data_IF_167537754017
#
_entry.id   IF_167537754017
#
_cell.length_a   1.000
_cell.length_b   1.000
_cell.length_c   1.000
_cell.angle_alpha   90.00
_cell.angle_beta   90.00
_cell.angle_gamma   90.00
#
_symmetry.space_group_name_H-M   'P 1'
#
loop_
_entity.id
_entity.type
_entity.pdbx_description
1 polymer ?
#
# COMPACT_ATOMS: atom_id res chain seq x y z
N UNK A 1 19.16 7.27 -10.60
CA UNK A 1 18.94 8.46 -9.75
C UNK A 1 20.65 8.46 -9.20
N UNK A 2 21.19 9.57 -9.93
CA UNK A 2 22.77 9.90 -9.39
C UNK A 2 23.16 9.63 -7.93
N UNK A 3 23.99 8.93 -7.04
CA UNK A 3 24.28 8.88 -5.65
C UNK A 3 24.30 10.15 -4.70
N UNK A 4 25.13 10.96 -5.22
CA UNK A 4 25.43 12.48 -5.11
C UNK A 4 24.11 13.36 -4.83
N UNK A 5 22.77 12.97 -6.08
CA UNK A 5 22.08 13.55 -6.02
C UNK A 5 20.92 13.19 -5.06
N UNK A 6 20.93 12.17 -4.51
CA UNK A 6 19.96 11.20 -3.78
C UNK A 6 20.50 11.57 -2.09
N UNK A 7 21.73 12.02 -2.08
CA UNK A 7 22.41 12.19 -0.76
C UNK A 7 21.92 13.58 -0.12
N UNK A 8 22.11 14.82 -1.24
CA UNK A 8 21.58 16.50 -1.07
C UNK A 8 19.97 15.83 -0.91
N UNK A 9 19.38 15.30 -1.99
CA UNK A 9 17.69 14.99 -1.43
C UNK A 9 17.63 14.78 0.19
N UNK A 10 18.15 13.76 0.36
CA UNK A 10 17.88 13.05 2.23
C UNK A 10 18.21 14.28 2.78
N UNK A 11 19.37 14.83 2.72
CA UNK A 11 19.58 15.97 3.51
C UNK A 11 18.88 16.98 3.35
N UNK A 12 18.51 17.16 2.25
CA UNK A 12 17.00 18.19 2.59
C UNK A 12 15.54 17.55 3.13
N UNK A 13 15.82 16.86 2.96
CA UNK A 13 14.23 16.40 3.33
C UNK A 13 14.66 16.20 4.83
N UNK A 14 15.71 15.45 5.67
CA UNK A 14 15.86 15.60 6.97
C UNK A 14 15.82 17.11 7.53
N UNK A 15 16.50 18.18 7.13
CA UNK A 15 16.61 19.54 7.20
C UNK A 15 15.28 20.43 7.84
N UNK A 16 14.27 19.91 6.78
CA UNK A 16 13.49 20.74 6.75
C UNK A 16 12.23 20.00 7.33
N UNK A 17 12.42 18.41 7.18
CA UNK A 17 11.20 17.75 7.87
C UNK A 17 9.80 17.64 7.44
N UNK A 18 9.39 18.19 6.03
CA UNK A 18 8.62 18.33 5.09
C UNK A 18 8.19 17.27 4.59
N UNK A 19 7.15 16.78 3.95
CA UNK A 19 6.42 16.23 3.40
C UNK A 19 5.09 16.80 2.82
N UNK A 20 4.29 16.32 2.27
CA UNK A 20 3.14 16.67 1.78
C UNK A 20 1.84 15.61 2.32
N UNK A 21 1.16 16.43 2.79
CA UNK A 21 -0.14 15.23 3.67
C UNK A 21 -1.26 15.70 2.29
N UNK A 22 -1.29 15.22 1.33
CA UNK A 22 -2.28 15.27 -0.09
C UNK A 22 -3.76 14.53 0.62
N UNK A 23 -3.57 13.86 1.21
CA UNK A 23 -5.30 13.43 1.65
C UNK A 23 -5.80 13.48 3.15
N UNK A 24 -6.49 13.84 3.57
CA UNK A 24 -7.12 13.96 4.39
C UNK A 24 -7.20 12.48 5.63
N UNK A 25 -7.20 11.65 6.67
CA UNK A 25 -7.46 11.24 7.26
C UNK A 25 -8.64 9.78 6.83
N UNK A 26 -9.98 10.37 6.55
CA UNK A 26 -10.64 9.74 5.86
C UNK A 26 -9.94 8.86 4.50
N UNK A 27 -9.70 9.34 3.36
CA UNK A 27 -9.60 9.17 2.48
C UNK A 27 -8.05 8.15 2.47
N UNK A 28 -6.94 8.53 3.58
CA UNK A 28 -5.90 7.64 3.49
C UNK A 28 -6.71 6.09 4.50
N UNK A 29 -7.68 6.40 5.48
CA UNK A 29 -7.97 5.42 5.54
C UNK A 29 -8.51 4.50 4.44
N UNK A 30 -9.66 5.04 3.84
CA UNK A 30 -9.99 4.27 2.55
C UNK A 30 -8.85 3.70 1.98
N UNK A 31 -7.66 3.55 1.45
CA UNK A 31 -6.92 3.09 0.79
C UNK A 31 -5.72 2.68 2.04
N UNK A 32 -5.95 2.21 3.29
CA UNK A 32 -5.11 1.32 4.18
C UNK A 32 -6.65 0.32 3.93
N UNK A 33 -8.09 0.29 4.20
CA UNK A 33 -8.80 -0.56 3.60
C UNK A 33 -8.63 -1.17 2.36
N UNK A 34 -8.44 -0.80 1.38
CA UNK A 34 -8.33 -1.78 0.27
C UNK A 34 -7.16 -1.98 0.09
N UNK A 35 -6.03 -1.69 0.98
CA UNK A 35 -4.59 -2.64 0.80
C UNK A 35 -4.55 -3.58 1.96
N UNK A 36 -5.36 -3.43 3.28
CA UNK A 36 -5.89 -4.29 3.91
C UNK A 36 -6.83 -5.51 3.28
N UNK A 37 -7.69 -5.52 2.46
CA UNK A 37 -8.51 -6.23 1.25
C UNK A 37 -7.75 -6.74 0.77
N UNK A 38 -6.71 -6.48 -0.11
CA UNK A 38 -5.69 -7.36 -1.24
C UNK A 38 -4.95 -8.07 -0.58
N UNK A 39 -4.32 -7.69 0.63
CA UNK A 39 -3.31 -9.17 1.14
C UNK A 39 -4.06 -9.96 1.80
N UNK A 40 -6.01 -9.79 2.19
CA UNK A 40 -6.42 -11.06 2.79
C UNK A 40 -6.61 -11.95 1.25
N UNK A 41 -7.21 -10.96 0.57
CA UNK A 41 -7.74 -11.51 -0.65
C UNK A 41 -6.61 -12.56 -1.41
N UNK A 42 -5.61 -12.03 -1.54
CA UNK A 42 -4.34 -12.67 -1.77
C UNK A 42 -3.94 -14.10 -1.48
N UNK A 43 -3.89 -13.97 0.11
CA UNK A 43 -4.12 -15.28 0.26
C UNK A 43 -4.78 -16.30 0.25
N UNK A 44 -6.04 -15.78 0.36
CA UNK A 44 -7.74 -16.38 -0.18
C UNK A 44 -7.91 -17.22 -1.08
N UNK A 45 -7.70 -16.06 -2.18
CA UNK A 45 -7.32 -16.43 -3.63
C UNK A 45 -6.24 -17.51 -3.77
N UNK A 46 -5.11 -17.48 -3.29
CA UNK A 46 -3.87 -18.53 -3.85
C UNK A 46 -4.32 -19.74 -2.94
N UNK A 47 -4.54 -19.17 -1.80
CA UNK A 47 -5.09 -21.08 -1.09
C UNK A 47 -6.18 -21.51 -1.35
N UNK A 48 -7.02 -21.19 -1.75
CA UNK A 48 -8.27 -21.93 -2.23
C UNK A 48 -7.76 -22.58 -3.69
N UNK A 49 -7.18 -21.83 -4.30
CA UNK A 49 -6.44 -22.69 -5.87
C UNK A 49 -5.40 -23.52 -5.15
N UNK A 50 -4.71 -23.69 -4.06
CA UNK A 50 -3.85 -24.57 -4.65
C UNK A 50 -4.11 -25.86 -2.99
N UNK A 51 -5.01 -25.04 -2.34
CA UNK A 51 -5.53 -26.56 -1.45
C UNK A 51 -7.25 -26.44 -1.76
N UNK A 52 -7.18 -27.40 -2.90
CA UNK A 52 -8.35 -28.38 -4.00
C UNK A 52 -9.04 -28.58 -2.76
N UNK A 53 -8.97 -29.64 -2.11
CA UNK A 53 -9.49 -30.58 -1.15
C UNK A 53 -9.19 -30.46 0.31
N UNK A 54 -8.49 -29.43 0.25
CA UNK A 54 -8.58 -29.43 2.27
C UNK A 54 -8.85 -28.31 2.80
N UNK A 55 -8.58 -27.80 4.09
CA UNK A 55 -9.55 -26.78 4.89
C UNK A 55 -9.60 -25.60 4.05
N UNK A 56 -8.86 -24.65 3.41
CA UNK A 56 -9.83 -23.79 2.13
C UNK A 56 -10.63 -24.08 1.44
N UNK A 57 -10.59 -25.56 0.94
CA UNK A 57 -11.50 -25.80 -0.35
C UNK A 57 -12.73 -24.74 -0.14
N UNK A 58 -13.34 -25.34 1.11
CA UNK A 58 -15.26 -25.17 1.56
C UNK A 58 -15.04 -23.61 1.64
N UNK A 59 -14.26 -22.70 2.45
CA UNK A 59 -14.51 -22.35 3.04
C UNK A 59 -15.05 -20.47 2.58
N UNK A 60 -15.36 -20.20 2.84
CA UNK A 60 -16.66 -18.73 1.98
C UNK A 60 -15.64 -17.93 3.08
N UNK A 61 -15.30 -16.42 2.10
CA UNK A 61 -14.50 -15.31 2.38
C UNK A 61 -15.47 -14.85 3.87
N UNK A 62 -16.25 -15.12 4.18
CA UNK A 62 -16.52 -14.29 6.00
C UNK A 62 -16.17 -15.65 6.63
N UNK A 63 -16.32 -16.95 6.78
CA UNK A 63 -15.58 -17.93 7.46
C UNK A 63 -13.65 -17.63 7.42
N UNK A 64 -13.24 -17.24 5.94
CA UNK A 64 -12.08 -17.07 6.02
C UNK A 64 -11.50 -15.47 6.51
N UNK A 65 -12.56 -14.65 6.48
CA UNK A 65 -12.11 -13.44 7.78
C UNK A 65 -12.62 -13.40 9.35
N UNK A 66 -13.32 -14.73 9.10
CA UNK A 66 -13.77 -14.71 10.65
C UNK A 66 -12.09 -15.60 11.23
N UNK A 67 -11.89 -16.36 10.40
CA UNK A 67 -10.27 -17.70 10.86
C UNK A 67 -9.28 -16.63 11.09
N UNK A 68 -9.06 -15.79 9.94
CA UNK A 68 -7.82 -14.75 10.33
C UNK A 68 -7.90 -13.58 11.53
N UNK A 69 -9.50 -13.16 12.00
CA UNK A 69 -9.28 -12.08 12.92
C UNK A 69 -9.01 -13.05 14.32
N UNK A 70 -9.21 -14.32 14.25
CA UNK A 70 -8.84 -15.22 14.97
C UNK A 70 -7.73 -15.61 15.72
N UNK A 71 -7.12 -16.50 14.54
CA UNK A 71 -5.68 -16.41 14.44
C UNK A 71 -5.01 -15.44 14.14
N UNK A 72 -3.88 -15.41 15.99
CA UNK A 72 -2.80 -14.02 15.87
C UNK A 72 -1.99 -14.48 15.11
N UNK A 73 -1.42 -15.55 15.04
CA UNK A 73 0.02 -15.81 14.13
C UNK A 73 -0.23 -15.42 12.61
N UNK A 74 -1.68 -15.87 12.06
CA UNK A 74 -2.15 -15.33 10.83
C UNK A 74 -2.32 -14.08 10.97
N UNK A 75 -2.78 -13.23 11.36
CA UNK A 75 -3.37 -12.03 11.77
C UNK A 75 -1.49 -11.25 12.04
N UNK A 76 -0.55 -11.79 12.36
CA UNK A 76 0.58 -11.07 12.42
C UNK A 76 1.13 -11.10 11.09
N UNK A 77 1.22 -12.07 10.38
CA UNK A 77 1.71 -12.86 9.16
C UNK A 77 1.27 -12.04 8.18
N UNK A 78 -0.57 -11.64 8.21
CA UNK A 78 -0.79 -10.59 7.12
C UNK A 78 -0.55 -8.99 7.11
N UNK A 79 0.04 -8.79 8.37
CA UNK A 79 0.58 -7.63 8.62
C UNK A 79 2.11 -7.26 8.39
N UNK A 80 2.80 -8.42 8.39
CA UNK A 80 4.07 -8.53 8.09
C UNK A 80 4.29 -8.40 6.39
N UNK A 81 3.26 -9.32 5.58
CA UNK A 81 2.99 -9.27 4.28
C UNK A 81 2.71 -7.83 4.01
N UNK A 82 2.09 -7.11 4.34
CA UNK A 82 1.71 -5.75 3.97
C UNK A 82 2.66 -5.14 4.26
N UNK A 83 3.60 -4.70 5.60
CA UNK A 83 4.78 -4.09 5.44
C UNK A 83 5.54 -3.96 4.96
N UNK A 84 5.90 -5.88 4.11
CA UNK A 84 7.34 -5.83 3.53
C UNK A 84 7.07 -5.45 2.19
N UNK A 85 5.89 -5.65 1.68
CA UNK A 85 5.30 -5.71 0.22
C UNK A 85 5.70 -3.97 0.33
N UNK A 86 4.87 -3.11 0.90
CA UNK A 86 5.01 -1.66 0.42
C UNK A 86 6.30 -1.45 1.11
N UNK A 87 7.50 -2.25 1.62
CA UNK A 87 8.79 -1.59 1.99
C UNK A 87 9.60 -1.96 0.58
N UNK A 88 9.19 -2.81 -0.18
CA UNK A 88 10.04 -3.11 -0.73
C UNK A 88 9.57 -2.67 -2.50
N UNK A 89 8.41 -2.34 -2.47
CA UNK A 89 7.78 -1.40 -3.63
C UNK A 89 9.40 -0.71 -4.24
N UNK A 90 9.41 -0.68 -5.25
CA UNK A 90 11.05 0.22 -5.69
C UNK A 90 10.43 1.50 -6.47
N UNK A 91 11.35 2.73 -6.18
CA UNK A 91 10.97 4.11 -6.32
C UNK A 91 10.33 4.24 -8.05
N UNK A 92 11.63 3.43 -8.66
CA UNK A 92 11.30 3.09 -10.17
C UNK A 92 9.87 2.61 -11.03
N UNK A 93 9.01 2.14 -9.73
CA UNK A 93 7.69 1.85 -10.58
C UNK A 93 6.65 2.75 -10.17
N UNK A 94 7.01 4.32 -9.56
CA UNK A 94 6.21 5.13 -9.75
C UNK A 94 6.19 5.81 -10.86
N UNK A 95 5.07 5.64 -11.83
CA UNK A 95 4.51 6.14 -13.40
C UNK A 95 3.93 7.31 -12.95
N UNK A 96 3.96 8.18 -13.37
CA UNK A 96 3.35 9.55 -13.61
C UNK A 96 2.92 9.84 -14.93
N UNK A 97 2.64 9.11 -15.62
CA UNK A 97 2.19 9.40 -17.00
C UNK A 97 0.77 8.47 -17.05
N UNK A 98 1.01 7.32 -16.24
CA UNK A 98 -0.63 6.38 -16.48
C UNK A 98 -1.48 7.07 -16.24
N UNK A 99 -3.02 6.45 -16.80
CA UNK A 99 -3.87 6.77 -16.51
C UNK A 99 -4.07 6.76 -14.86
N UNK A 100 -5.20 7.22 -13.90
CA UNK A 100 -5.55 6.60 -12.84
C UNK A 100 -5.89 5.18 -12.81
N UNK A 101 -5.69 4.40 -11.99
CA UNK A 101 -6.33 3.13 -11.73
C UNK A 101 -7.51 3.30 -10.90
N UNK A 102 -8.14 2.18 -11.04
CA UNK A 102 -9.70 2.17 -10.44
C UNK A 102 -9.33 1.08 -9.31
N UNK A 103 -9.28 2.18 -8.20
CA UNK A 103 -9.19 1.37 -6.54
C UNK A 103 -10.52 0.70 -6.15
N UNK A 104 -11.17 -0.02 -6.73
CA UNK A 104 -12.25 -0.85 -6.18
C UNK A 104 -12.18 -2.30 -5.39
N UNK A 105 -13.18 -2.41 -5.07
CA UNK A 105 -13.30 -4.23 -4.42
C UNK A 105 -14.38 -4.77 -5.07
N UNK A 106 -13.90 -6.07 -5.18
CA UNK A 106 -14.92 -6.66 -6.16
C UNK A 106 -16.56 -6.89 -5.88
N UNK A 107 -17.51 -7.18 -6.18
CA UNK A 107 -18.43 -7.29 -5.72
C UNK A 107 -19.20 -8.63 -5.03
N UNK A 108 -18.37 -9.73 -5.43
CA UNK A 108 -17.90 -10.71 -5.05
C UNK A 108 -17.83 -11.07 -3.59
N UNK A 109 -17.18 -10.39 -2.90
CA UNK A 109 -16.87 -9.70 -1.09
C UNK A 109 -17.49 -9.00 -0.66
N UNK A 110 -18.50 -8.45 -1.10
CA UNK A 110 -19.74 -8.51 -0.39
C UNK A 110 -20.74 -9.37 -0.33
N UNK A 111 -21.01 -9.31 1.02
CA UNK A 111 -22.37 -9.86 1.69
C UNK A 111 -23.73 -9.49 0.84
N UNK A 112 -24.64 -10.63 1.44
CA UNK A 112 -26.39 -10.03 0.93
C UNK A 112 -26.66 -9.04 1.04
N UNK A 113 -25.88 -8.21 2.48
CA UNK A 113 -26.64 -6.78 2.91
C UNK A 113 -25.70 -5.55 2.47
N UNK A 114 -24.54 -6.07 1.54
CA UNK A 114 -23.97 -5.31 0.47
C UNK A 114 -22.50 -4.61 1.92
N UNK A 115 -22.21 -5.49 2.81
CA UNK A 115 -20.90 -5.27 3.39
C UNK A 115 -19.64 -5.79 3.63
N UNK A 116 -18.71 -5.04 3.10
CA UNK A 116 -17.32 -6.06 2.80
C UNK A 116 -16.82 -6.38 4.60
N UNK A 117 -16.51 -7.49 4.79
CA UNK A 117 -15.89 -8.43 5.96
C UNK A 117 -14.27 -8.08 5.50
N UNK A 118 -13.55 -7.54 6.39
CA UNK A 118 -11.92 -7.53 6.26
C UNK A 118 -11.69 -7.75 7.67
N UNK A 119 -10.72 -8.56 8.07
CA UNK A 119 -9.76 -8.70 9.59
C UNK A 119 -9.57 -7.67 10.03
N UNK A 120 -9.08 -6.22 9.76
CA UNK A 120 -8.88 -4.83 9.93
C UNK A 120 -7.18 -5.08 11.16
N UNK A 121 -6.14 -5.35 9.72
CA UNK A 121 -5.01 -5.70 10.27
C UNK A 121 -4.28 -4.69 11.31
N UNK A 122 -4.62 -3.53 11.42
CA UNK A 122 -3.77 -2.75 12.13
C UNK A 122 -4.75 -1.88 12.91
N UNK A 123 -4.22 -1.54 13.81
CA UNK A 123 -5.00 -0.03 14.68
C UNK A 123 -5.24 1.41 13.68
N UNK A 124 -6.15 2.21 13.98
CA UNK A 124 -5.99 3.57 13.27
C UNK A 124 -4.82 4.12 13.00
N UNK A 125 -4.00 4.17 14.26
CA UNK A 125 -3.26 5.40 14.46
C UNK A 125 -1.92 4.24 13.73
N UNK A 126 -1.74 3.39 13.43
CA UNK A 126 0.33 2.83 13.17
C UNK A 126 -0.34 2.44 12.17
N UNK A 127 -1.54 2.67 11.11
CA UNK A 127 -2.01 1.83 10.03
C UNK A 127 -1.90 3.54 8.48
N UNK A 128 -2.27 4.76 9.49
CA UNK A 128 -2.06 5.89 8.72
C UNK A 128 -0.48 6.05 8.32
N UNK A 129 0.58 6.01 8.70
CA UNK A 129 1.39 5.38 8.65
C UNK A 129 2.40 4.71 7.35
N UNK A 130 2.00 3.63 6.82
CA UNK A 130 2.14 3.02 5.82
C UNK A 130 1.69 3.81 4.20
N UNK A 131 0.29 3.84 4.72
CA UNK A 131 -0.16 5.10 3.29
C UNK A 131 0.55 6.05 3.33
N UNK A 132 0.52 6.48 3.83
CA UNK A 132 1.80 7.96 4.23
C UNK A 132 2.61 7.86 3.63
N UNK A 133 3.31 6.48 4.04
CA UNK A 133 4.53 6.47 3.65
C UNK A 133 5.16 5.91 1.82
N UNK A 134 4.29 5.33 1.68
CA UNK A 134 4.17 5.16 0.23
C UNK A 134 3.65 6.66 -0.39
N UNK A 135 2.91 7.21 0.14
CA UNK A 135 2.64 8.35 -0.48
C UNK A 135 3.89 9.14 -0.79
N UNK A 136 4.50 9.15 0.71
CA UNK A 136 5.94 9.77 0.65
C UNK A 136 6.92 9.41 -0.47
N UNK A 137 7.26 8.64 -0.55
CA UNK A 137 7.93 7.63 -1.55
C UNK A 137 7.79 7.93 -3.03
N UNK A 138 6.14 7.90 -3.32
CA UNK A 138 5.64 8.51 -4.58
C UNK A 138 6.34 10.28 -4.72
N UNK A 139 6.12 11.06 -3.90
CA UNK A 139 6.53 12.58 -3.69
C UNK A 139 8.35 12.52 -4.43
N UNK A 140 9.01 11.53 -3.37
CA UNK A 140 10.43 11.45 -3.22
C UNK A 140 11.04 11.46 -4.83
N UNK A 141 10.20 10.33 -5.23
CA UNK A 141 10.37 9.46 -6.91
C UNK A 141 9.52 10.89 -7.67
N UNK A 142 8.52 11.63 -7.59
CA UNK A 142 8.45 12.88 -8.39
C UNK A 142 9.48 14.13 -8.36
N UNK A 143 9.38 14.39 -7.14
CA UNK A 143 10.65 15.86 -6.84
C UNK A 143 11.90 16.04 -8.03
N UNK A 144 12.51 14.83 -8.55
CA UNK A 144 13.54 15.19 -9.59
C UNK A 144 12.85 15.65 -10.77
N UNK A 145 11.92 14.90 -11.73
CA UNK A 145 10.97 15.28 -12.91
C UNK A 145 11.17 16.81 -12.60
N UNK A 146 10.24 17.40 -11.71
CA UNK A 146 10.55 18.43 -11.25
C UNK A 146 11.75 19.40 -11.21
N UNK A 147 12.65 19.54 -10.15
CA UNK A 147 13.84 19.61 -9.98
C UNK A 147 15.04 19.77 -11.87
N UNK A 148 14.51 18.64 -12.26
CA UNK A 148 15.19 18.87 -13.96
C UNK A 148 14.30 19.70 -14.77
N UNK A 149 13.11 20.02 -14.36
CA UNK A 149 12.24 21.07 -15.39
C UNK A 149 12.82 22.65 -14.96
N UNK A 150 12.52 22.99 -13.09
CA UNK A 150 12.79 24.12 -13.12
C UNK A 150 13.93 24.97 -12.76
N UNK A 151 15.25 23.51 -12.37
CA UNK A 151 16.35 23.96 -12.63
C UNK A 151 17.29 23.12 -11.49
N UNK A 152 18.41 24.11 -10.85
CA UNK A 152 19.37 23.25 -10.16
C UNK A 152 19.03 24.25 -8.73
N UNK A 153 18.30 24.98 -8.82
CA UNK A 153 18.03 26.27 -7.38
C UNK A 153 16.60 25.80 -6.98
N UNK A 154 15.63 24.84 -7.68
CA UNK A 154 14.40 24.17 -7.16
C UNK A 154 14.77 23.37 -6.19
N UNK A 155 14.39 23.72 -4.64
CA UNK A 155 14.53 22.53 -3.45
C UNK A 155 13.47 21.94 -3.01
N UNK A 156 13.76 20.74 -2.08
CA UNK A 156 12.57 20.48 -1.69
C UNK A 156 11.75 21.16 -1.16
N UNK A 157 12.15 22.24 -0.21
CA UNK A 157 11.20 23.08 0.40
C UNK A 157 10.38 23.95 -0.34
N UNK A 158 10.41 24.49 -1.77
CA UNK A 158 9.89 24.99 -2.70
C UNK A 158 9.14 23.93 -2.96
N UNK A 159 9.53 22.59 -3.98
CA UNK A 159 9.03 21.61 -4.10
C UNK A 159 7.77 21.72 -3.35
N UNK A 160 7.85 21.20 -1.93
CA UNK A 160 6.42 20.86 -1.09
C UNK A 160 5.65 22.21 -0.82
N UNK A 161 6.03 23.20 -0.93
CA UNK A 161 4.90 24.62 -0.94
C UNK A 161 4.10 24.58 -2.43
N UNK A 162 5.05 24.24 -3.70
CA UNK A 162 4.59 23.97 -4.94
C UNK A 162 3.21 23.23 -4.94
N UNK A 163 3.74 21.87 -4.00
CA UNK A 163 3.01 20.75 -3.74
C UNK A 163 1.31 21.53 -3.21
N UNK A 164 1.50 21.88 -2.44
CA UNK A 164 0.93 22.28 -1.46
C UNK A 164 0.05 23.19 -1.72
N UNK A 165 0.23 24.40 -2.98
CA UNK A 165 -0.42 25.91 -3.07
C UNK A 165 -0.88 25.56 -4.95
N UNK A 166 -0.51 24.08 -5.53
CA UNK A 166 -0.37 24.17 -6.64
C UNK A 166 -1.86 23.73 -7.03
N UNK A 167 -2.39 23.99 -8.80
CA UNK A 167 -3.72 23.72 -9.59
C UNK A 167 -3.00 21.93 -9.49
N UNK A 168 -4.35 21.16 -10.17
CA UNK A 168 -4.57 20.27 -10.46
C UNK A 168 -3.44 19.64 -11.42
N UNK A 169 -2.79 20.20 -12.13
CA UNK A 169 -1.84 19.64 -13.29
C UNK A 169 -0.68 19.48 -12.16
N UNK A 170 -0.09 19.71 -11.54
CA UNK A 170 0.96 19.27 -10.70
C UNK A 170 0.59 17.97 -10.00
N UNK A 171 -0.57 18.28 -9.01
CA UNK A 171 -0.74 17.50 -7.81
C UNK A 171 -1.39 15.84 -8.54
N UNK A 172 -2.33 16.07 -9.80
CA UNK A 172 -3.01 14.75 -10.35
C UNK A 172 -1.90 13.72 -10.63
N UNK A 173 -0.60 14.07 -11.45
CA UNK A 173 0.02 12.80 -11.91
C UNK A 173 0.68 12.32 -10.57
N UNK A 174 0.96 13.07 -9.58
CA UNK A 174 1.40 12.24 -8.33
C UNK A 174 0.40 11.34 -7.71
N UNK A 175 -0.88 11.89 -7.72
CA UNK A 175 -2.23 11.31 -7.20
C UNK A 175 -2.49 9.78 -7.92
N UNK A 176 -1.83 9.86 -8.83
CA UNK A 176 -2.63 8.79 -10.15
C UNK A 176 -1.78 7.68 -9.96
N UNK A 177 -0.39 8.45 -9.80
CA UNK A 177 1.40 7.39 -9.32
C UNK A 177 0.97 6.35 -8.36
N UNK A 178 0.30 7.61 -7.45
CA UNK A 178 0.50 6.35 -5.91
C UNK A 178 -0.92 5.60 -5.95
N UNK A 179 -1.88 6.04 -7.01
CA UNK A 179 -3.03 4.73 -6.64
C UNK A 179 -2.92 3.41 -7.53
N UNK A 180 -1.88 4.21 -8.91
CA UNK A 180 -1.39 2.70 -9.67
C UNK A 180 -0.24 2.11 -8.69
N UNK A 181 0.20 2.76 -7.81
CA UNK A 181 1.01 1.80 -7.31
C UNK A 181 0.49 1.09 -6.13
N UNK A 182 -0.48 1.35 -5.17
CA UNK A 182 -1.38 0.77 -4.59
C UNK A 182 -1.87 -0.60 -5.40
N UNK A 183 -2.00 -0.52 -6.88
CA UNK A 183 -2.88 -1.64 -7.39
C UNK A 183 -1.62 -2.78 -8.02
N UNK A 184 -0.54 -2.05 -8.31
CA UNK A 184 0.68 -2.58 -8.52
C UNK A 184 1.39 -3.31 -7.31
N UNK A 185 1.05 -3.37 -6.07
CA UNK A 185 1.49 -3.84 -4.88
C UNK A 185 1.35 -5.46 -5.05
N UNK A 186 2.56 -6.61 -5.59
CA UNK A 186 2.22 -7.47 -5.43
C UNK A 186 2.13 -8.34 -4.25
N UNK A 187 1.46 -8.77 -3.33
CA UNK A 187 1.56 -9.36 -1.80
C UNK A 187 1.93 -10.93 -2.21
N UNK A 188 1.52 -11.56 -3.35
CA UNK A 188 1.57 -12.89 -3.19
C UNK A 188 3.24 -13.40 -2.90
N UNK A 189 4.48 -12.77 -3.33
CA UNK A 189 5.45 -13.70 -2.77
C UNK A 189 6.18 -13.75 -1.97
N UNK A 190 5.29 -12.30 -1.18
CA UNK A 190 5.40 -12.49 0.44
C UNK A 190 4.75 -13.09 1.41
N UNK A 191 3.35 -13.67 0.60
CA UNK A 191 2.52 -14.76 1.69
C UNK A 191 3.27 -16.22 1.20
N UNK A 192 4.41 -16.13 -0.06
CA UNK A 192 4.57 -17.80 0.03
C UNK A 192 6.05 -17.79 0.61
N UNK A 193 6.38 -16.94 1.04
CA UNK A 193 7.28 -16.63 1.93
C UNK A 193 7.12 -17.33 3.61
N UNK A 194 6.41 -16.54 3.93
CA UNK A 194 5.41 -16.27 5.20
C UNK A 194 4.68 -17.43 5.80
N UNK A 195 3.98 -17.92 4.76
CA UNK A 195 3.15 -18.73 4.92
C UNK A 195 3.40 -20.28 5.21
N UNK A 196 4.40 -20.82 4.17
CA UNK A 196 4.88 -21.97 4.76
C UNK A 196 5.74 -21.96 6.23
N UNK A 197 5.92 -21.17 6.72
CA UNK A 197 6.49 -21.01 7.95
C UNK A 197 5.57 -20.73 9.44
N UNK A 198 3.91 -20.48 9.07
CA UNK A 198 3.12 -21.04 9.92
C UNK A 198 1.69 -21.78 10.19
N UNK A 199 2.09 -22.37 8.87
CA UNK A 199 1.14 -23.15 8.52
C UNK A 199 0.46 -24.19 9.43
N UNK A 200 0.93 -25.09 10.17
CA UNK A 200 1.07 -25.72 11.19
C UNK A 200 0.40 -25.11 12.31
N UNK A 201 1.19 -24.09 13.03
CA UNK A 201 0.66 -23.22 13.61
C UNK A 201 -0.54 -22.55 13.07
N UNK A 202 -1.37 -22.18 12.21
CA UNK A 202 -2.35 -21.68 11.73
C UNK A 202 -3.81 -22.53 11.22
N UNK A 203 -3.13 -24.01 11.16
CA UNK A 203 -4.64 -25.10 10.65
C UNK A 203 -4.54 -25.81 11.46
N UNK A 204 -3.85 -26.07 12.87
CA UNK A 204 -4.03 -27.01 13.64
C UNK A 204 -5.52 -26.52 14.56
N UNK A 205 -6.06 -27.11 14.74
CA UNK A 205 -7.53 -27.15 15.68
C UNK A 205 -7.09 -27.77 16.92
#
# INVERSE_FOLDING_TARGET
MDWDQNEELVEQILRTGMYAKLYDEETTYGYLTYLTYRVEDTLFTWKKKSDVDGFWADLTWEEYISFLRREKTLLLAAQRVLFNTVMAFPASAFDFTLSEAEVDFPVARYDSAGMLHMAKLYSFENCISIVEFLMFRAERAYYPLWKKQRGPHYTWELYIVELLHSRREFVDPLSRAFRNALVQLDFLPAWQMIYPTIQEDAEIE
#
